data_IF_481502803116
#
_entry.id   IF_481502803116
#
_cell.length_a   1.000
_cell.length_b   1.000
_cell.length_c   1.000
_cell.angle_alpha   90.00
_cell.angle_beta   90.00
_cell.angle_gamma   90.00
#
_symmetry.space_group_name_H-M   'P 1'
#
loop_
_entity.id
_entity.type
_entity.pdbx_description
1 polymer ?
2 non-polymer ?
3 non-polymer ?
4 non-polymer ?
5 non-polymer ?
6 water ?
#
# COMPACT_ATOMS: atom_id res chain seq x y z
N UNK A 14 -1.64 4.44 -17.63
CA UNK A 14 -0.76 4.54 -16.46
C UNK A 14 -0.21 5.94 -16.21
N UNK A 15 0.19 6.19 -14.97
CA UNK A 15 0.78 7.46 -14.53
C UNK A 15 2.16 7.05 -14.04
N UNK A 16 3.17 7.19 -14.89
CA UNK A 16 4.44 6.56 -14.61
C UNK A 16 5.40 7.48 -13.88
N UNK A 17 6.22 6.88 -13.04
CA UNK A 17 7.24 7.63 -12.30
C UNK A 17 8.48 6.76 -12.20
N UNK A 18 9.63 7.42 -12.11
CA UNK A 18 10.89 6.74 -11.83
C UNK A 18 11.36 7.19 -10.46
N UNK A 19 11.57 6.23 -9.56
CA UNK A 19 11.96 6.51 -8.19
C UNK A 19 13.37 5.99 -7.97
N UNK A 20 14.30 6.90 -7.68
CA UNK A 20 15.68 6.54 -7.45
C UNK A 20 15.90 6.02 -6.03
N UNK A 21 16.75 5.01 -5.92
CA UNK A 21 17.15 4.42 -4.64
C UNK A 21 18.66 4.35 -4.60
N UNK A 22 19.23 4.10 -3.42
CA UNK A 22 20.69 3.90 -3.36
C UNK A 22 21.25 2.76 -4.19
N UNK A 23 20.49 1.69 -4.45
CA UNK A 23 21.04 0.58 -5.22
C UNK A 23 20.45 0.44 -6.61
N UNK A 24 19.56 1.32 -7.01
CA UNK A 24 18.94 1.24 -8.32
C UNK A 24 17.61 1.96 -8.32
N UNK A 25 17.03 2.06 -9.49
CA UNK A 25 15.79 2.78 -9.65
C UNK A 25 14.65 1.81 -9.92
N UNK A 26 13.43 2.24 -9.59
CA UNK A 26 12.23 1.49 -9.93
C UNK A 26 11.34 2.36 -10.78
N UNK A 27 10.71 1.77 -11.78
CA UNK A 27 9.62 2.44 -12.47
C UNK A 27 8.31 1.99 -11.84
N UNK A 28 7.43 2.95 -11.57
CA UNK A 28 6.16 2.72 -10.88
C UNK A 28 5.03 3.22 -11.78
N UNK A 29 3.97 2.43 -11.89
CA UNK A 29 2.69 2.94 -12.35
C UNK A 29 1.96 3.41 -11.11
N UNK A 30 1.86 4.73 -10.93
CA UNK A 30 1.29 5.27 -9.71
C UNK A 30 -0.17 4.88 -9.53
N UNK A 31 -0.88 4.61 -10.63
CA UNK A 31 -2.29 4.25 -10.51
C UNK A 31 -2.47 2.83 -9.96
N UNK A 32 -1.82 1.84 -10.58
CA UNK A 32 -1.97 0.46 -10.13
C UNK A 32 -1.00 0.10 -9.00
N UNK A 33 0.05 0.90 -8.80
CA UNK A 33 1.12 0.65 -7.84
C UNK A 33 1.96 -0.57 -8.19
N UNK A 34 1.85 -1.02 -9.44
CA UNK A 34 2.81 -1.95 -10.02
C UNK A 34 4.15 -1.25 -10.11
N UNK A 35 5.22 -1.99 -9.85
CA UNK A 35 6.52 -1.41 -10.09
C UNK A 35 7.47 -2.49 -10.54
N UNK A 36 8.63 -2.03 -11.03
CA UNK A 36 9.54 -2.79 -11.88
C UNK A 36 10.96 -2.29 -11.62
N UNK A 37 11.89 -3.19 -11.20
CA UNK A 37 13.26 -2.78 -10.95
C UNK A 37 13.90 -2.50 -12.29
N UNK A 38 14.39 -1.29 -12.47
CA UNK A 38 15.03 -0.90 -13.72
C UNK A 38 16.51 -1.24 -13.65
N UNK A 39 17.03 -1.79 -14.74
CA UNK A 39 18.47 -1.79 -14.88
C UNK A 39 18.93 -0.35 -15.14
N UNK A 40 20.20 -0.08 -14.89
CA UNK A 40 20.71 1.26 -15.14
C UNK A 40 20.54 1.66 -16.61
N UNK A 41 20.82 0.72 -17.51
CA UNK A 41 20.64 0.95 -18.93
C UNK A 41 19.16 1.17 -19.25
N UNK A 42 18.29 0.33 -18.71
CA UNK A 42 16.86 0.47 -18.99
C UNK A 42 16.31 1.80 -18.52
N UNK A 43 16.75 2.26 -17.35
CA UNK A 43 16.32 3.56 -16.85
C UNK A 43 16.72 4.67 -17.81
N UNK A 44 17.96 4.63 -18.31
CA UNK A 44 18.41 5.65 -19.24
C UNK A 44 17.57 5.64 -20.51
N UNK A 45 17.28 4.45 -21.04
CA UNK A 45 16.49 4.37 -22.25
C UNK A 45 15.05 4.83 -22.03
N UNK A 46 14.48 4.51 -20.86
CA UNK A 46 13.14 4.98 -20.54
C UNK A 46 13.07 6.49 -20.52
N UNK A 47 14.02 7.15 -19.84
CA UNK A 47 14.00 8.61 -19.82
C UNK A 47 14.08 9.17 -21.23
N UNK A 48 15.00 8.63 -22.04
CA UNK A 48 15.14 9.12 -23.42
C UNK A 48 13.83 8.95 -24.19
N UNK A 49 13.24 7.75 -24.12
CA UNK A 49 12.00 7.53 -24.86
C UNK A 49 10.89 8.46 -24.36
N UNK A 50 10.86 8.77 -23.07
CA UNK A 50 9.81 9.67 -22.57
C UNK A 50 9.99 11.08 -23.10
N UNK A 51 11.20 11.45 -23.51
CA UNK A 51 11.46 12.81 -23.99
C UNK A 51 11.28 12.89 -25.50
N UNK A 52 12.12 12.21 -26.27
CA UNK A 52 12.02 12.34 -27.71
C UNK A 52 10.96 11.43 -28.32
N UNK A 53 10.46 10.46 -27.56
CA UNK A 53 9.30 9.66 -27.96
C UNK A 53 9.50 8.95 -29.30
N UNK A 54 10.73 8.59 -29.63
CA UNK A 54 11.01 8.02 -30.94
C UNK A 54 12.16 7.04 -30.83
N UNK A 55 11.91 5.80 -31.25
CA UNK A 55 12.92 4.75 -31.12
C UNK A 55 14.16 5.05 -31.94
N UNK A 56 13.96 5.61 -33.16
CA UNK A 56 15.09 5.94 -34.00
C UNK A 56 15.94 7.05 -33.38
N UNK A 57 15.30 8.09 -32.85
CA UNK A 57 16.03 9.18 -32.20
C UNK A 57 16.77 8.66 -30.98
N UNK A 58 16.09 7.88 -30.13
CA UNK A 58 16.71 7.37 -28.92
C UNK A 58 17.91 6.48 -29.25
N UNK A 59 17.76 5.60 -30.24
CA UNK A 59 18.88 4.75 -30.64
C UNK A 59 20.07 5.58 -31.12
N UNK A 60 19.81 6.63 -31.91
CA UNK A 60 20.90 7.43 -32.42
C UNK A 60 21.60 8.22 -31.31
N UNK A 61 20.81 8.78 -30.39
CA UNK A 61 21.39 9.43 -29.21
C UNK A 61 22.31 8.46 -28.48
N UNK A 62 21.83 7.23 -28.27
CA UNK A 62 22.64 6.22 -27.60
C UNK A 62 23.96 6.01 -28.34
N UNK A 63 23.90 5.88 -29.67
CA UNK A 63 25.12 5.69 -30.44
C UNK A 63 26.11 6.82 -30.22
N UNK A 64 25.62 8.06 -30.23
CA UNK A 64 26.51 9.23 -30.09
C UNK A 64 27.13 9.29 -28.70
N UNK A 65 26.30 9.15 -27.67
CA UNK A 65 26.78 9.31 -26.30
C UNK A 65 27.62 8.12 -25.87
N UNK A 66 27.17 6.91 -26.17
CA UNK A 66 27.78 5.69 -25.66
C UNK A 66 28.84 5.12 -26.59
N UNK A 67 28.94 5.61 -27.82
CA UNK A 67 29.93 5.08 -28.77
C UNK A 67 29.75 3.59 -28.98
N UNK A 68 28.48 3.15 -29.08
CA UNK A 68 28.07 1.77 -29.24
C UNK A 68 26.98 1.75 -30.32
N UNK A 69 27.05 0.79 -31.23
CA UNK A 69 26.04 0.72 -32.28
C UNK A 69 24.69 0.30 -31.71
N UNK A 70 23.62 0.96 -32.19
CA UNK A 70 22.26 0.63 -31.76
C UNK A 70 21.30 1.14 -32.82
N UNK A 71 20.58 0.23 -33.46
CA UNK A 71 19.55 0.60 -34.41
C UNK A 71 18.20 0.58 -33.72
N UNK A 72 17.20 1.17 -34.37
CA UNK A 72 15.84 1.11 -33.85
C UNK A 72 15.37 -0.34 -33.70
N UNK A 73 15.77 -1.22 -34.62
CA UNK A 73 15.37 -2.62 -34.49
C UNK A 73 16.04 -3.30 -33.30
N UNK A 74 17.32 -2.99 -33.06
CA UNK A 74 18.00 -3.55 -31.89
C UNK A 74 17.40 -3.03 -30.60
N UNK A 75 17.08 -1.73 -30.55
CA UNK A 75 16.44 -1.17 -29.37
C UNK A 75 15.07 -1.81 -29.15
N UNK A 76 14.28 -1.92 -30.21
CA UNK A 76 12.98 -2.56 -30.09
C UNK A 76 13.11 -4.00 -29.60
N UNK A 77 14.03 -4.77 -30.19
CA UNK A 77 14.22 -6.15 -29.76
C UNK A 77 14.69 -6.23 -28.31
N UNK A 78 15.58 -5.32 -27.89
CA UNK A 78 16.02 -5.30 -26.51
C UNK A 78 14.85 -5.07 -25.56
N UNK A 79 14.05 -4.04 -25.83
CA UNK A 79 12.92 -3.75 -24.96
C UNK A 79 11.81 -4.80 -25.07
N UNK A 80 11.74 -5.53 -26.18
CA UNK A 80 10.75 -6.60 -26.27
C UNK A 80 11.06 -7.79 -25.38
N UNK A 81 12.17 -7.76 -24.64
CA UNK A 81 12.59 -8.89 -23.81
C UNK A 81 11.69 -9.10 -22.59
N UNK A 82 10.90 -8.09 -22.20
CA UNK A 82 10.00 -8.17 -21.06
C UNK A 82 8.71 -7.45 -21.47
N UNK A 83 7.55 -8.00 -21.10
CA UNK A 83 6.29 -7.38 -21.54
C UNK A 83 6.10 -5.93 -21.09
N UNK A 84 6.66 -5.55 -19.95
CA UNK A 84 6.49 -4.16 -19.53
C UNK A 84 7.37 -3.22 -20.33
N UNK A 85 8.65 -3.55 -20.48
CA UNK A 85 9.48 -2.72 -21.35
C UNK A 85 9.02 -2.79 -22.79
N UNK A 86 8.36 -3.87 -23.20
CA UNK A 86 7.85 -3.95 -24.56
C UNK A 86 6.86 -2.82 -24.84
N UNK A 87 6.03 -2.49 -23.84
CA UNK A 87 5.09 -1.39 -23.99
C UNK A 87 5.79 -0.05 -24.25
N UNK A 88 7.06 0.09 -23.85
CA UNK A 88 7.77 1.33 -24.11
C UNK A 88 7.99 1.55 -25.61
N UNK A 89 7.90 0.50 -26.40
CA UNK A 89 7.93 0.63 -27.86
C UNK A 89 6.55 0.89 -28.45
N UNK A 90 5.52 0.96 -27.61
CA UNK A 90 4.15 1.22 -28.05
C UNK A 90 3.59 2.52 -27.49
N UNK A 91 4.46 3.39 -26.96
CA UNK A 91 4.04 4.68 -26.48
C UNK A 91 3.64 4.77 -25.02
N UNK A 92 3.95 3.76 -24.20
CA UNK A 92 3.62 3.83 -22.78
C UNK A 92 4.25 5.06 -22.13
N UNK A 93 5.45 5.44 -22.55
CA UNK A 93 6.22 6.51 -21.94
C UNK A 93 5.93 7.88 -22.57
N UNK A 94 4.81 8.03 -23.28
CA UNK A 94 4.53 9.27 -24.02
C UNK A 94 4.06 10.43 -23.14
N UNK A 95 3.70 10.22 -21.88
CA UNK A 95 3.36 11.31 -20.95
C UNK A 95 4.57 11.64 -20.08
N UNK A 96 4.60 12.80 -19.42
CA UNK A 96 5.77 13.13 -18.59
C UNK A 96 5.99 12.13 -17.48
N UNK A 97 7.26 11.79 -17.26
CA UNK A 97 7.69 10.77 -16.32
C UNK A 97 8.15 11.47 -15.03
N UNK A 98 7.41 11.27 -13.94
CA UNK A 98 7.72 11.95 -12.68
C UNK A 98 8.98 11.35 -12.05
N UNK A 99 9.90 12.20 -11.59
CA UNK A 99 11.15 11.75 -10.99
C UNK A 99 11.16 12.04 -9.50
N UNK A 100 11.55 11.06 -8.70
CA UNK A 100 11.63 11.23 -7.25
C UNK A 100 12.71 10.31 -6.69
N UNK A 101 12.93 10.43 -5.38
CA UNK A 101 13.82 9.52 -4.69
C UNK A 101 15.17 10.14 -4.40
N UNK A 102 16.11 9.26 -4.06
CA UNK A 102 17.42 9.69 -3.59
C UNK A 102 18.43 8.57 -3.82
N UNK A 103 19.65 8.97 -4.17
CA UNK A 103 20.74 8.00 -4.27
C UNK A 103 21.38 7.73 -2.91
N UNK A 104 21.01 8.50 -1.88
CA UNK A 104 21.67 8.42 -0.60
C UNK A 104 20.81 7.85 0.51
N UNK A 105 19.50 7.83 0.34
CA UNK A 105 18.58 7.34 1.35
C UNK A 105 17.45 6.58 0.65
N UNK A 106 16.79 5.69 1.41
CA UNK A 106 15.62 4.98 0.91
C UNK A 106 14.39 5.79 1.29
N UNK A 107 13.73 6.34 0.29
CA UNK A 107 12.49 7.09 0.45
C UNK A 107 11.33 6.26 -0.06
N UNK A 108 10.19 6.27 0.61
CA UNK A 108 9.12 5.34 0.26
C UNK A 108 8.29 5.83 -0.92
N UNK A 109 7.63 4.88 -1.58
CA UNK A 109 6.62 5.21 -2.59
C UNK A 109 5.19 5.04 -2.06
N UNK A 110 5.04 4.41 -0.91
CA UNK A 110 3.76 4.18 -0.29
C UNK A 110 3.93 4.38 1.20
N UNK A 111 2.97 5.04 1.84
CA UNK A 111 2.97 5.15 3.29
C UNK A 111 1.60 4.78 3.84
N UNK A 112 1.63 4.28 5.08
CA UNK A 112 0.43 4.02 5.85
C UNK A 112 0.50 4.91 7.08
N UNK A 113 -0.51 5.73 7.27
CA UNK A 113 -0.54 6.71 8.36
C UNK A 113 -1.56 6.25 9.40
N UNK A 114 -1.10 5.98 10.61
CA UNK A 114 -1.96 5.66 11.73
C UNK A 114 -2.44 6.96 12.35
N UNK A 115 -3.63 7.42 11.95
CA UNK A 115 -4.02 8.78 12.31
C UNK A 115 -4.28 8.91 13.80
N UNK A 116 -4.82 7.87 14.41
CA UNK A 116 -5.09 7.83 15.84
C UNK A 116 -5.09 6.37 16.28
N UNK A 117 -4.79 6.12 17.54
CA UNK A 117 -5.01 4.79 18.09
C UNK A 117 -6.37 4.66 18.77
N UNK A 118 -7.15 5.74 18.81
CA UNK A 118 -8.51 5.65 19.33
C UNK A 118 -9.36 4.74 18.45
N UNK A 119 -10.30 4.04 19.07
CA UNK A 119 -11.25 3.21 18.33
C UNK A 119 -12.48 3.05 19.19
N UNK A 120 -13.65 2.87 18.56
CA UNK A 120 -14.85 2.59 19.33
C UNK A 120 -15.01 1.11 19.64
N UNK A 121 -14.17 0.24 19.07
CA UNK A 121 -14.09 -1.15 19.48
C UNK A 121 -12.80 -1.37 20.27
N UNK A 122 -12.61 -2.60 20.73
CA UNK A 122 -11.39 -2.95 21.45
C UNK A 122 -11.14 -4.45 21.25
N UNK A 123 -11.07 -4.86 19.98
CA UNK A 123 -10.98 -6.27 19.62
C UNK A 123 -9.82 -6.94 20.34
N UNK A 124 -10.07 -8.15 20.84
CA UNK A 124 -9.08 -8.83 21.66
C UNK A 124 -7.84 -9.26 20.86
N UNK A 125 -7.89 -9.20 19.54
CA UNK A 125 -6.78 -9.60 18.69
C UNK A 125 -5.99 -8.41 18.15
N UNK A 126 -6.41 -7.17 18.43
CA UNK A 126 -5.94 -6.00 17.70
C UNK A 126 -4.42 -5.85 17.77
N UNK A 127 -3.75 -5.89 16.61
CA UNK A 127 -2.29 -5.77 16.60
C UNK A 127 -1.83 -4.41 17.11
N UNK A 128 -2.68 -3.40 17.00
CA UNK A 128 -2.33 -2.03 17.39
C UNK A 128 -2.77 -1.72 18.81
N UNK A 129 -3.41 -2.68 19.48
CA UNK A 129 -3.93 -2.48 20.83
C UNK A 129 -4.78 -1.21 20.91
N UNK A 130 -5.62 -1.01 19.90
CA UNK A 130 -6.34 0.24 19.75
C UNK A 130 -7.53 0.32 20.71
N UNK A 131 -8.09 1.53 20.81
CA UNK A 131 -9.21 1.83 21.67
C UNK A 131 -8.98 3.18 22.31
N UNK A 132 -7.91 3.29 23.10
CA UNK A 132 -7.55 4.58 23.67
C UNK A 132 -6.48 5.24 22.80
N UNK A 133 -6.56 6.54 22.56
CA UNK A 133 -5.49 7.19 21.81
C UNK A 133 -4.22 7.23 22.64
N UNK A 134 -3.08 7.35 21.96
CA UNK A 134 -1.86 7.63 22.68
C UNK A 134 -2.01 9.00 23.37
N UNK A 135 -1.28 9.23 24.46
CA UNK A 135 -1.43 10.52 25.16
C UNK A 135 -1.11 11.72 24.30
N UNK A 136 -0.18 11.58 23.36
CA UNK A 136 0.13 12.64 22.42
C UNK A 136 0.12 12.01 21.04
N UNK A 137 -0.75 12.49 20.17
CA UNK A 137 -0.84 12.03 18.79
C UNK A 137 -0.74 13.24 17.89
N UNK A 138 -0.29 13.02 16.65
CA UNK A 138 -0.29 14.09 15.68
C UNK A 138 -1.72 14.59 15.46
N UNK A 139 -1.88 15.91 15.43
CA UNK A 139 -3.15 16.50 15.07
C UNK A 139 -3.36 16.38 13.56
N UNK A 140 -4.61 16.61 13.13
CA UNK A 140 -4.87 16.61 11.69
C UNK A 140 -4.02 17.66 10.97
N UNK A 141 -3.80 18.80 11.63
CA UNK A 141 -2.95 19.83 11.03
C UNK A 141 -1.52 19.31 10.82
N UNK A 142 -0.99 18.59 11.81
CA UNK A 142 0.34 18.01 11.66
C UNK A 142 0.36 16.94 10.57
N UNK A 143 -0.69 16.12 10.49
CA UNK A 143 -0.72 15.12 9.42
C UNK A 143 -0.76 15.79 8.04
N UNK A 144 -1.42 16.95 7.94
CA UNK A 144 -1.44 17.67 6.68
C UNK A 144 -0.04 18.20 6.34
N UNK A 145 0.72 18.66 7.35
CA UNK A 145 2.13 19.01 7.11
C UNK A 145 2.90 17.78 6.60
N UNK A 146 2.69 16.64 7.26
CA UNK A 146 3.38 15.41 6.88
C UNK A 146 3.06 15.04 5.45
N UNK A 147 1.78 15.10 5.08
CA UNK A 147 1.41 14.67 3.75
C UNK A 147 2.04 15.54 2.67
N UNK A 148 2.16 16.84 2.93
CA UNK A 148 2.84 17.70 1.95
C UNK A 148 4.29 17.30 1.77
N UNK A 149 4.97 16.96 2.87
CA UNK A 149 6.34 16.49 2.78
C UNK A 149 6.43 15.16 2.02
N UNK A 150 5.55 14.21 2.33
CA UNK A 150 5.59 12.92 1.65
C UNK A 150 5.33 13.07 0.16
N UNK A 151 4.30 13.84 -0.20
CA UNK A 151 3.98 13.98 -1.62
C UNK A 151 5.11 14.66 -2.37
N UNK A 152 5.74 15.67 -1.75
CA UNK A 152 6.86 16.36 -2.40
C UNK A 152 8.05 15.45 -2.57
N UNK A 153 8.11 14.34 -1.83
CA UNK A 153 9.17 13.36 -1.96
C UNK A 153 8.77 12.18 -2.84
N UNK A 154 7.63 12.24 -3.51
CA UNK A 154 7.28 11.20 -4.45
C UNK A 154 6.44 10.06 -3.91
N UNK A 155 5.98 10.13 -2.66
CA UNK A 155 5.03 9.12 -2.19
C UNK A 155 3.76 9.23 -3.03
N UNK A 156 3.34 8.09 -3.60
CA UNK A 156 2.22 8.08 -4.55
C UNK A 156 0.92 7.55 -3.95
N UNK A 157 1.03 6.76 -2.88
CA UNK A 157 -0.07 5.95 -2.39
C UNK A 157 -0.11 6.08 -0.88
N UNK A 158 -1.30 6.38 -0.35
CA UNK A 158 -1.47 6.60 1.08
C UNK A 158 -2.61 5.73 1.61
N UNK A 159 -2.38 5.13 2.78
CA UNK A 159 -3.43 4.45 3.51
C UNK A 159 -3.61 5.16 4.84
N UNK A 160 -4.87 5.42 5.21
CA UNK A 160 -5.21 6.06 6.46
C UNK A 160 -5.82 5.01 7.37
N UNK A 161 -5.17 4.75 8.52
CA UNK A 161 -5.57 3.66 9.40
C UNK A 161 -5.53 4.14 10.86
N UNK A 162 -5.62 3.20 11.78
CA UNK A 162 -5.67 3.52 13.20
C UNK A 162 -5.42 2.29 14.04
N UNK A 163 -6.28 1.96 15.01
CA UNK A 163 -7.45 2.73 15.36
C UNK A 163 -8.48 2.82 14.27
N UNK A 164 -9.49 3.64 14.51
CA UNK A 164 -10.48 4.02 13.50
C UNK A 164 -10.08 5.41 13.01
N UNK A 165 -9.45 5.45 11.85
CA UNK A 165 -8.85 6.67 11.32
C UNK A 165 -9.83 7.84 11.33
N UNK A 166 -11.07 7.60 10.93
CA UNK A 166 -11.99 8.72 10.75
C UNK A 166 -12.41 9.37 12.06
N UNK A 167 -12.04 8.79 13.21
CA UNK A 167 -12.33 9.43 14.48
C UNK A 167 -11.49 10.67 14.72
N UNK A 168 -10.39 10.85 13.97
CA UNK A 168 -9.53 12.00 14.23
C UNK A 168 -10.31 13.29 13.98
N UNK A 169 -10.17 14.24 14.90
CA UNK A 169 -10.75 15.56 14.64
C UNK A 169 -10.13 16.15 13.39
N UNK A 170 -10.97 16.70 12.51
CA UNK A 170 -10.48 17.24 11.26
C UNK A 170 -10.31 16.22 10.16
N UNK A 171 -10.95 15.05 10.28
CA UNK A 171 -10.79 14.00 9.29
C UNK A 171 -11.17 14.45 7.88
N UNK A 172 -12.27 15.20 7.74
CA UNK A 172 -12.74 15.56 6.40
C UNK A 172 -11.69 16.38 5.66
N UNK A 173 -11.15 17.41 6.31
CA UNK A 173 -10.10 18.20 5.69
C UNK A 173 -8.88 17.33 5.40
N UNK A 174 -8.56 16.42 6.32
CA UNK A 174 -7.38 15.59 6.10
C UNK A 174 -7.55 14.67 4.89
N UNK A 175 -8.70 14.01 4.77
CA UNK A 175 -8.87 13.10 3.65
C UNK A 175 -8.94 13.85 2.32
N UNK A 176 -9.44 15.10 2.33
CA UNK A 176 -9.37 15.91 1.11
C UNK A 176 -7.93 16.21 0.74
N UNK A 177 -7.09 16.56 1.71
CA UNK A 177 -5.68 16.77 1.41
C UNK A 177 -5.05 15.49 0.87
N UNK A 178 -5.35 14.36 1.49
CA UNK A 178 -4.80 13.10 1.00
C UNK A 178 -5.22 12.84 -0.43
N UNK A 179 -6.50 12.98 -0.73
CA UNK A 179 -6.96 12.79 -2.11
C UNK A 179 -6.26 13.73 -3.06
N UNK A 180 -6.07 14.99 -2.63
CA UNK A 180 -5.51 16.01 -3.49
C UNK A 180 -4.04 15.80 -3.78
N UNK A 181 -3.29 15.22 -2.83
CA UNK A 181 -1.85 15.16 -2.95
C UNK A 181 -1.32 13.81 -3.42
N UNK A 182 -2.15 12.77 -3.45
CA UNK A 182 -1.68 11.42 -3.77
C UNK A 182 -2.51 10.83 -4.89
N UNK A 183 -1.92 9.88 -5.61
CA UNK A 183 -2.66 9.27 -6.70
C UNK A 183 -3.79 8.41 -6.17
N UNK A 184 -3.52 7.64 -5.11
CA UNK A 184 -4.51 6.78 -4.48
C UNK A 184 -4.52 6.98 -2.98
N UNK A 185 -5.72 6.93 -2.41
CA UNK A 185 -5.92 6.96 -0.96
C UNK A 185 -6.79 5.77 -0.60
N UNK A 186 -6.46 5.12 0.50
CA UNK A 186 -7.31 4.10 1.07
C UNK A 186 -7.58 4.45 2.53
N UNK A 187 -8.85 4.32 2.94
CA UNK A 187 -9.25 4.54 4.34
C UNK A 187 -9.62 3.18 4.93
N UNK A 188 -8.96 2.77 6.01
CA UNK A 188 -9.31 1.53 6.67
C UNK A 188 -10.33 1.85 7.76
N UNK A 189 -11.40 1.06 7.83
CA UNK A 189 -12.47 1.28 8.79
C UNK A 189 -13.09 -0.03 9.26
N UNK A 190 -13.50 -0.04 10.53
CA UNK A 190 -14.34 -1.12 11.00
C UNK A 190 -15.76 -1.07 10.43
N UNK A 191 -16.11 -0.01 9.67
CA UNK A 191 -17.42 0.11 9.05
C UNK A 191 -18.51 0.65 9.94
N UNK A 192 -18.20 1.06 11.17
CA UNK A 192 -19.19 1.59 12.08
C UNK A 192 -19.22 3.11 12.00
N UNK A 193 -20.41 3.68 12.27
CA UNK A 193 -20.56 5.13 12.48
C UNK A 193 -20.18 5.93 11.23
N UNK A 194 -20.64 5.50 10.07
CA UNK A 194 -20.43 6.23 8.82
C UNK A 194 -21.59 7.18 8.56
N UNK A 195 -21.27 8.44 8.29
CA UNK A 195 -22.25 9.48 7.99
C UNK A 195 -22.44 9.64 6.47
N UNK A 196 -23.66 10.04 6.09
CA UNK A 196 -23.99 10.19 4.68
C UNK A 196 -23.03 11.14 3.99
N UNK A 197 -22.69 12.25 4.65
CA UNK A 197 -21.83 13.21 3.97
C UNK A 197 -20.39 12.71 3.88
N UNK A 198 -19.97 11.78 4.74
CA UNK A 198 -18.67 11.14 4.61
C UNK A 198 -18.63 10.26 3.37
N UNK A 199 -19.68 9.47 3.17
CA UNK A 199 -19.79 8.66 1.96
C UNK A 199 -19.76 9.56 0.73
N UNK A 200 -20.59 10.62 0.76
CA UNK A 200 -20.66 11.53 -0.37
C UNK A 200 -19.30 12.16 -0.66
N UNK A 201 -18.60 12.60 0.39
CA UNK A 201 -17.30 13.23 0.22
C UNK A 201 -16.32 12.30 -0.48
N UNK A 202 -16.20 11.08 0.02
CA UNK A 202 -15.25 10.14 -0.57
C UNK A 202 -15.65 9.78 -2.00
N UNK A 203 -16.96 9.71 -2.26
CA UNK A 203 -17.42 9.43 -3.61
C UNK A 203 -16.94 10.50 -4.59
N UNK A 204 -17.14 11.76 -4.23
CA UNK A 204 -16.77 12.86 -5.13
C UNK A 204 -15.26 12.98 -5.28
N UNK A 205 -14.50 12.71 -4.22
CA UNK A 205 -13.06 12.83 -4.31
C UNK A 205 -12.51 11.91 -5.39
N UNK A 206 -13.08 10.73 -5.52
CA UNK A 206 -12.87 9.91 -6.70
C UNK A 206 -11.70 8.96 -6.66
N UNK A 207 -10.67 9.25 -5.86
CA UNK A 207 -9.49 8.38 -5.80
C UNK A 207 -9.32 7.79 -4.41
N UNK A 208 -10.43 7.63 -3.68
CA UNK A 208 -10.40 7.08 -2.34
C UNK A 208 -11.13 5.73 -2.33
N UNK A 209 -10.44 4.70 -1.87
CA UNK A 209 -11.06 3.40 -1.61
C UNK A 209 -11.23 3.24 -0.11
N UNK A 210 -12.04 2.26 0.28
CA UNK A 210 -12.26 1.98 1.69
C UNK A 210 -12.09 0.50 1.94
N UNK A 211 -11.32 0.15 2.97
CA UNK A 211 -11.15 -1.22 3.41
C UNK A 211 -11.96 -1.41 4.68
N UNK A 212 -12.86 -2.40 4.67
CA UNK A 212 -13.77 -2.68 5.79
C UNK A 212 -13.46 -4.08 6.32
N UNK A 213 -13.35 -4.22 7.64
CA UNK A 213 -13.10 -5.53 8.24
C UNK A 213 -14.40 -6.28 8.53
N UNK A 214 -14.52 -7.48 7.98
CA UNK A 214 -15.64 -8.38 8.25
C UNK A 214 -15.02 -9.71 8.67
N UNK A 215 -15.34 -10.17 9.87
CA UNK A 215 -14.64 -11.31 10.48
C UNK A 215 -15.51 -12.54 10.65
N UNK A 216 -16.60 -12.63 9.92
CA UNK A 216 -17.47 -13.77 9.99
C UNK A 216 -18.86 -13.35 9.54
N UNK A 217 -19.78 -14.32 9.54
CA UNK A 217 -21.19 -13.96 9.48
C UNK A 217 -21.62 -13.30 10.79
N UNK A 218 -22.90 -12.95 10.88
CA UNK A 218 -23.38 -12.02 11.90
C UNK A 218 -22.89 -12.37 13.29
N UNK A 219 -23.19 -13.57 13.76
CA UNK A 219 -22.94 -13.85 15.17
C UNK A 219 -21.46 -14.02 15.47
N UNK A 220 -20.71 -14.69 14.58
CA UNK A 220 -19.27 -14.86 14.81
C UNK A 220 -18.55 -13.52 14.75
N UNK A 221 -18.85 -12.71 13.73
CA UNK A 221 -18.27 -11.39 13.62
C UNK A 221 -18.56 -10.56 14.88
N UNK A 222 -19.83 -10.55 15.30
CA UNK A 222 -20.22 -9.71 16.44
C UNK A 222 -19.51 -10.15 17.71
N UNK A 223 -19.33 -11.46 17.90
CA UNK A 223 -18.60 -11.96 19.06
C UNK A 223 -17.13 -11.56 19.00
N UNK A 224 -16.48 -11.78 17.85
CA UNK A 224 -15.06 -11.49 17.72
C UNK A 224 -14.79 -10.00 17.92
N UNK A 225 -15.67 -9.14 17.42
CA UNK A 225 -15.50 -7.69 17.47
C UNK A 225 -16.13 -7.07 18.72
N UNK A 226 -16.82 -7.85 19.54
CA UNK A 226 -17.43 -7.32 20.74
C UNK A 226 -18.51 -6.29 20.49
N UNK A 227 -19.29 -6.45 19.42
CA UNK A 227 -20.30 -5.46 19.07
C UNK A 227 -21.53 -6.18 18.51
N UNK A 228 -22.56 -6.31 19.33
CA UNK A 228 -23.81 -6.85 18.85
C UNK A 228 -24.40 -5.90 17.81
N UNK A 229 -24.69 -6.43 16.62
CA UNK A 229 -25.13 -5.62 15.51
C UNK A 229 -24.02 -5.04 14.66
N UNK A 230 -22.76 -5.31 15.00
CA UNK A 230 -21.65 -4.77 14.23
C UNK A 230 -21.63 -5.25 12.80
N UNK A 231 -21.85 -6.54 12.58
CA UNK A 231 -21.84 -7.08 11.22
C UNK A 231 -22.88 -6.38 10.35
N UNK A 232 -24.10 -6.26 10.86
CA UNK A 232 -25.15 -5.66 10.04
C UNK A 232 -24.81 -4.22 9.69
N UNK A 233 -24.28 -3.46 10.66
CA UNK A 233 -23.92 -2.08 10.39
C UNK A 233 -22.77 -1.99 9.37
N UNK A 234 -21.72 -2.79 9.59
CA UNK A 234 -20.59 -2.75 8.69
C UNK A 234 -20.95 -3.20 7.29
N UNK A 235 -21.83 -4.21 7.17
CA UNK A 235 -22.24 -4.65 5.84
C UNK A 235 -23.07 -3.56 5.16
N UNK A 236 -23.89 -2.85 5.93
CA UNK A 236 -24.63 -1.74 5.36
C UNK A 236 -23.69 -0.65 4.86
N UNK A 237 -22.62 -0.39 5.60
CA UNK A 237 -21.63 0.58 5.14
C UNK A 237 -21.00 0.13 3.83
N UNK A 238 -20.64 -1.16 3.72
CA UNK A 238 -20.09 -1.65 2.45
C UNK A 238 -21.07 -1.38 1.31
N UNK A 239 -22.35 -1.62 1.54
CA UNK A 239 -23.35 -1.39 0.51
C UNK A 239 -23.44 0.09 0.15
N UNK A 240 -23.51 0.97 1.15
CA UNK A 240 -23.62 2.41 0.89
C UNK A 240 -22.40 2.91 0.12
N UNK A 241 -21.21 2.48 0.53
CA UNK A 241 -20.00 2.89 -0.17
C UNK A 241 -20.01 2.40 -1.61
N UNK A 242 -20.35 1.13 -1.82
CA UNK A 242 -20.35 0.58 -3.17
C UNK A 242 -21.40 1.28 -4.04
N UNK A 243 -22.56 1.59 -3.45
CA UNK A 243 -23.60 2.28 -4.22
C UNK A 243 -23.15 3.67 -4.66
N UNK A 244 -22.26 4.30 -3.88
CA UNK A 244 -21.66 5.58 -4.23
C UNK A 244 -20.41 5.41 -5.09
N UNK A 245 -20.18 4.21 -5.65
CA UNK A 245 -19.07 3.97 -6.56
C UNK A 245 -17.71 4.11 -5.91
N UNK A 246 -17.63 3.86 -4.61
CA UNK A 246 -16.36 3.84 -3.89
C UNK A 246 -15.87 2.38 -3.88
N UNK A 247 -14.66 2.10 -4.36
CA UNK A 247 -14.17 0.72 -4.29
C UNK A 247 -14.01 0.30 -2.84
N UNK A 248 -14.60 -0.85 -2.51
CA UNK A 248 -14.54 -1.41 -1.18
C UNK A 248 -13.74 -2.70 -1.20
N UNK A 249 -12.75 -2.76 -0.32
CA UNK A 249 -11.95 -3.96 -0.06
C UNK A 249 -12.38 -4.51 1.28
N UNK A 250 -12.78 -5.78 1.32
CA UNK A 250 -13.16 -6.41 2.57
C UNK A 250 -12.00 -7.26 3.06
N UNK A 251 -11.60 -7.03 4.31
CA UNK A 251 -10.49 -7.75 4.93
C UNK A 251 -11.06 -8.65 6.03
N UNK A 252 -10.84 -9.95 5.90
CA UNK A 252 -11.29 -10.92 6.89
C UNK A 252 -10.06 -11.52 7.57
N UNK A 253 -10.00 -11.44 8.89
CA UNK A 253 -8.86 -11.87 9.67
C UNK A 253 -9.23 -13.19 10.34
N UNK A 254 -8.51 -14.25 9.98
CA UNK A 254 -8.95 -15.63 10.18
C UNK A 254 -8.48 -16.15 11.52
N UNK A 255 -9.36 -16.92 12.18
CA UNK A 255 -9.04 -17.63 13.40
C UNK A 255 -9.85 -18.93 13.39
N UNK A 256 -9.72 -19.71 14.46
CA UNK A 256 -10.44 -20.99 14.48
C UNK A 256 -11.95 -20.82 14.50
N UNK A 257 -12.45 -19.66 14.91
CA UNK A 257 -13.89 -19.44 15.01
C UNK A 257 -14.52 -19.16 13.66
N UNK A 258 -13.82 -18.43 12.78
CA UNK A 258 -14.43 -17.99 11.54
C UNK A 258 -13.90 -18.68 10.31
N UNK A 259 -12.96 -19.63 10.46
CA UNK A 259 -12.34 -20.24 9.29
C UNK A 259 -13.35 -20.90 8.37
N UNK A 260 -14.41 -21.48 8.93
CA UNK A 260 -15.43 -22.16 8.13
C UNK A 260 -16.53 -21.22 7.62
N UNK A 261 -16.39 -19.92 7.82
CA UNK A 261 -17.39 -18.95 7.36
C UNK A 261 -16.94 -18.14 6.15
N UNK A 262 -15.79 -18.45 5.58
CA UNK A 262 -15.20 -17.63 4.52
C UNK A 262 -16.12 -17.55 3.31
N UNK A 263 -16.61 -18.69 2.84
CA UNK A 263 -17.43 -18.67 1.63
C UNK A 263 -18.73 -17.90 1.85
N UNK A 264 -19.36 -18.06 3.02
CA UNK A 264 -20.56 -17.27 3.31
C UNK A 264 -20.26 -15.77 3.36
N UNK A 265 -19.13 -15.39 3.97
CA UNK A 265 -18.76 -13.97 4.00
C UNK A 265 -18.52 -13.44 2.58
N UNK A 266 -17.83 -14.22 1.75
CA UNK A 266 -17.56 -13.77 0.38
C UNK A 266 -18.86 -13.49 -0.35
N UNK A 267 -19.85 -14.38 -0.20
CA UNK A 267 -21.16 -14.16 -0.83
C UNK A 267 -21.77 -12.85 -0.37
N UNK A 268 -21.73 -12.58 0.94
CA UNK A 268 -22.31 -11.34 1.44
C UNK A 268 -21.59 -10.13 0.85
N UNK A 269 -20.27 -10.21 0.75
CA UNK A 269 -19.50 -9.11 0.19
C UNK A 269 -19.80 -8.91 -1.28
N UNK A 270 -19.92 -10.00 -2.04
CA UNK A 270 -20.28 -9.89 -3.44
C UNK A 270 -21.65 -9.24 -3.59
N UNK A 271 -22.63 -9.69 -2.80
CA UNK A 271 -23.96 -9.10 -2.87
C UNK A 271 -23.97 -7.63 -2.49
N UNK A 272 -23.10 -7.23 -1.56
CA UNK A 272 -23.02 -5.84 -1.12
C UNK A 272 -22.27 -4.95 -2.09
N UNK A 273 -21.61 -5.52 -3.09
CA UNK A 273 -20.93 -4.73 -4.10
C UNK A 273 -19.46 -4.49 -3.86
N UNK A 274 -18.84 -5.21 -2.92
CA UNK A 274 -17.42 -5.05 -2.69
C UNK A 274 -16.62 -5.40 -3.95
N UNK A 275 -15.44 -4.80 -4.05
CA UNK A 275 -14.52 -4.88 -5.18
C UNK A 275 -13.50 -5.99 -4.99
N UNK A 276 -13.00 -6.14 -3.77
CA UNK A 276 -11.92 -7.08 -3.44
C UNK A 276 -12.26 -7.73 -2.12
N UNK A 277 -11.96 -9.01 -2.00
CA UNK A 277 -12.02 -9.72 -0.73
C UNK A 277 -10.65 -10.32 -0.44
N UNK A 278 -10.13 -10.07 0.77
CA UNK A 278 -8.83 -10.59 1.17
C UNK A 278 -8.93 -11.24 2.54
N UNK A 279 -8.49 -12.48 2.65
CA UNK A 279 -8.41 -13.15 3.92
C UNK A 279 -6.95 -13.23 4.36
N UNK A 280 -6.71 -13.06 5.65
CA UNK A 280 -5.36 -13.15 6.18
C UNK A 280 -5.37 -13.77 7.56
N UNK A 281 -4.22 -14.26 7.98
CA UNK A 281 -4.09 -14.89 9.29
C UNK A 281 -4.09 -13.84 10.41
N UNK A 282 -4.49 -14.29 11.60
CA UNK A 282 -4.27 -13.50 12.80
C UNK A 282 -2.82 -13.68 13.23
N UNK A 283 -2.10 -12.57 13.39
CA UNK A 283 -0.68 -12.59 13.71
C UNK A 283 -0.48 -12.28 15.19
N UNK A 284 0.60 -12.83 15.75
CA UNK A 284 0.87 -12.71 17.18
C UNK A 284 1.55 -11.37 17.46
N UNK A 285 0.74 -10.32 17.38
CA UNK A 285 1.20 -8.96 17.61
C UNK A 285 0.14 -8.23 18.43
N UNK A 286 0.59 -7.34 19.32
CA UNK A 286 -0.37 -6.56 20.10
C UNK A 286 -1.21 -7.44 21.00
N UNK A 287 -2.51 -7.14 21.07
CA UNK A 287 -3.37 -7.90 21.98
C UNK A 287 -3.50 -9.37 21.60
N UNK A 288 -3.23 -9.72 20.36
CA UNK A 288 -3.36 -11.12 19.96
C UNK A 288 -2.27 -12.01 20.59
N UNK A 289 -1.20 -11.43 21.13
CA UNK A 289 -0.17 -12.27 21.71
C UNK A 289 -0.69 -13.08 22.89
N UNK A 290 -1.63 -12.51 23.66
CA UNK A 290 -2.15 -13.22 24.83
C UNK A 290 -2.97 -14.42 24.39
N UNK A 291 -2.51 -15.61 24.77
CA UNK A 291 -3.20 -16.83 24.38
C UNK A 291 -3.05 -17.21 22.93
N UNK A 292 -2.06 -16.67 22.22
CA UNK A 292 -1.97 -16.88 20.79
C UNK A 292 -1.82 -18.36 20.45
N UNK A 293 -2.59 -18.80 19.46
CA UNK A 293 -2.46 -20.13 18.88
C UNK A 293 -2.36 -19.96 17.37
N UNK A 294 -1.27 -20.46 16.79
CA UNK A 294 -1.10 -20.39 15.34
C UNK A 294 -2.19 -21.19 14.64
N UNK A 295 -2.65 -20.69 13.51
CA UNK A 295 -3.68 -21.38 12.76
C UNK A 295 -3.16 -22.73 12.32
N UNK A 296 -3.71 -23.83 12.86
CA UNK A 296 -3.16 -25.13 12.50
C UNK A 296 -3.52 -25.48 11.06
N UNK A 297 -2.92 -26.57 10.57
CA UNK A 297 -2.94 -26.83 9.13
C UNK A 297 -4.35 -27.14 8.63
N UNK A 298 -5.17 -27.81 9.45
CA UNK A 298 -6.52 -28.14 9.03
C UNK A 298 -7.35 -26.88 8.79
N UNK A 299 -7.21 -25.88 9.67
CA UNK A 299 -7.97 -24.65 9.50
C UNK A 299 -7.47 -23.86 8.30
N UNK A 300 -6.16 -23.89 8.05
CA UNK A 300 -5.61 -23.17 6.91
C UNK A 300 -6.09 -23.77 5.59
N UNK A 301 -6.13 -25.10 5.49
CA UNK A 301 -6.64 -25.73 4.28
C UNK A 301 -8.13 -25.48 4.11
N UNK A 302 -8.87 -25.45 5.22
CA UNK A 302 -10.29 -25.13 5.18
C UNK A 302 -10.53 -23.77 4.53
N UNK A 303 -9.73 -22.77 4.88
CA UNK A 303 -9.85 -21.46 4.24
C UNK A 303 -9.56 -21.57 2.75
N UNK A 304 -8.51 -22.31 2.39
CA UNK A 304 -8.09 -22.36 0.99
C UNK A 304 -9.15 -22.99 0.10
N UNK A 305 -9.82 -24.05 0.57
CA UNK A 305 -10.86 -24.67 -0.26
C UNK A 305 -12.02 -23.70 -0.49
N UNK A 306 -12.35 -22.90 0.51
CA UNK A 306 -13.44 -21.95 0.34
C UNK A 306 -13.04 -20.82 -0.59
N UNK A 307 -11.80 -20.35 -0.51
CA UNK A 307 -11.36 -19.33 -1.44
C UNK A 307 -11.42 -19.84 -2.87
N UNK A 308 -11.00 -21.10 -3.09
CA UNK A 308 -11.08 -21.69 -4.42
C UNK A 308 -12.52 -21.78 -4.90
N UNK A 309 -13.41 -22.32 -4.06
CA UNK A 309 -14.82 -22.40 -4.42
C UNK A 309 -15.37 -21.01 -4.71
N UNK A 310 -14.99 -20.02 -3.90
CA UNK A 310 -15.53 -18.67 -4.05
C UNK A 310 -15.14 -18.06 -5.39
N UNK A 311 -13.89 -18.27 -5.82
CA UNK A 311 -13.47 -17.74 -7.12
C UNK A 311 -14.25 -18.38 -8.25
N UNK A 312 -14.51 -19.68 -8.16
CA UNK A 312 -15.34 -20.34 -9.17
C UNK A 312 -16.73 -19.72 -9.20
N UNK A 313 -17.32 -19.45 -8.04
CA UNK A 313 -18.68 -18.93 -7.99
C UNK A 313 -18.72 -17.42 -8.24
N UNK A 314 -17.98 -16.65 -7.44
CA UNK A 314 -18.07 -15.18 -7.45
C UNK A 314 -16.94 -14.50 -8.18
N UNK A 315 -15.95 -15.24 -8.68
CA UNK A 315 -14.77 -14.59 -9.26
C UNK A 315 -15.10 -13.59 -10.34
N UNK A 316 -16.28 -13.74 -10.98
CA UNK A 316 -16.68 -12.79 -12.00
C UNK A 316 -16.96 -11.42 -11.41
N UNK A 317 -17.63 -11.38 -10.25
CA UNK A 317 -18.11 -10.13 -9.68
C UNK A 317 -17.22 -9.57 -8.57
N UNK A 318 -16.10 -10.24 -8.25
CA UNK A 318 -15.33 -9.87 -7.07
C UNK A 318 -13.93 -10.46 -7.19
N UNK A 319 -12.91 -9.66 -6.89
CA UNK A 319 -11.53 -10.12 -6.88
C UNK A 319 -11.24 -10.75 -5.53
N UNK A 320 -11.05 -12.07 -5.51
CA UNK A 320 -10.80 -12.82 -4.29
C UNK A 320 -9.31 -13.12 -4.22
N UNK A 321 -8.61 -12.44 -3.30
CA UNK A 321 -7.15 -12.47 -3.28
C UNK A 321 -6.65 -13.85 -2.87
N UNK A 322 -5.52 -14.25 -3.47
CA UNK A 322 -4.88 -15.50 -3.12
C UNK A 322 -4.42 -15.51 -1.67
N UNK A 323 -4.61 -16.65 -1.00
CA UNK A 323 -4.19 -16.82 0.38
C UNK A 323 -2.67 -16.72 0.52
N UNK A 324 -2.22 -15.83 1.41
CA UNK A 324 -0.79 -15.57 1.62
C UNK A 324 -0.08 -15.16 0.32
N UNK A 332 5.74 -6.40 -9.38
CA UNK A 332 4.99 -6.62 -8.14
C UNK A 332 4.28 -5.34 -7.71
N UNK A 333 3.24 -5.46 -6.89
CA UNK A 333 2.66 -4.31 -6.22
C UNK A 333 2.89 -4.35 -4.71
N UNK A 334 3.65 -5.31 -4.22
CA UNK A 334 4.01 -5.36 -2.81
C UNK A 334 5.16 -4.40 -2.56
N UNK A 335 4.90 -3.33 -1.83
CA UNK A 335 5.94 -2.36 -1.52
C UNK A 335 6.74 -2.86 -0.34
N UNK A 336 8.04 -3.08 -0.56
CA UNK A 336 8.88 -3.72 0.42
C UNK A 336 8.94 -2.89 1.71
N UNK A 337 8.75 -3.50 2.87
CA UNK A 337 8.73 -2.73 4.12
C UNK A 337 10.06 -2.03 4.36
N UNK A 338 9.97 -0.78 4.78
CA UNK A 338 11.12 0.05 5.08
C UNK A 338 11.78 0.62 3.85
N UNK A 339 12.08 -0.23 2.86
CA UNK A 339 12.77 0.22 1.67
C UNK A 339 11.85 0.99 0.73
N UNK A 340 10.59 0.54 0.60
CA UNK A 340 9.65 1.22 -0.30
C UNK A 340 8.37 1.65 0.37
N UNK A 341 8.11 1.21 1.60
CA UNK A 341 6.89 1.57 2.31
C UNK A 341 7.25 1.93 3.74
N UNK A 342 6.62 2.98 4.24
CA UNK A 342 6.75 3.37 5.64
C UNK A 342 5.40 3.30 6.34
N UNK A 343 5.43 2.88 7.59
CA UNK A 343 4.30 2.99 8.50
C UNK A 343 4.59 4.12 9.48
N UNK A 344 3.67 5.07 9.59
CA UNK A 344 3.86 6.23 10.46
C UNK A 344 2.83 6.15 11.57
N UNK A 345 3.31 5.91 12.78
CA UNK A 345 2.45 5.74 13.94
C UNK A 345 1.82 7.06 14.35
N UNK A 346 0.76 6.96 15.16
CA UNK A 346 0.05 8.16 15.59
C UNK A 346 0.92 9.07 16.46
N UNK A 347 1.97 8.53 17.07
CA UNK A 347 2.93 9.33 17.82
C UNK A 347 4.07 9.86 16.97
N UNK A 348 4.00 9.66 15.65
CA UNK A 348 4.99 10.21 14.74
C UNK A 348 6.17 9.31 14.43
N UNK A 349 6.36 8.23 15.18
CA UNK A 349 7.47 7.33 14.85
C UNK A 349 7.20 6.54 13.58
N UNK A 350 8.23 6.46 12.73
CA UNK A 350 8.19 5.78 11.45
C UNK A 350 8.81 4.40 11.63
N UNK A 351 8.13 3.37 11.14
CA UNK A 351 8.62 2.00 11.18
C UNK A 351 8.45 1.39 9.80
N UNK A 352 9.02 0.20 9.56
CA UNK A 352 8.90 -0.40 8.23
C UNK A 352 7.54 -0.98 7.95
N UNK A 353 6.70 -1.15 8.97
CA UNK A 353 5.57 -2.07 8.84
C UNK A 353 4.61 -1.83 9.98
N UNK A 354 3.30 -1.94 9.70
CA UNK A 354 2.31 -1.68 10.73
C UNK A 354 2.41 -2.66 11.91
N UNK A 355 3.06 -3.80 11.73
CA UNK A 355 3.24 -4.76 12.81
C UNK A 355 4.45 -4.46 13.69
N UNK A 356 5.30 -3.52 13.29
CA UNK A 356 6.63 -3.37 13.85
C UNK A 356 6.73 -2.04 14.58
N UNK A 357 7.23 -2.11 15.82
CA UNK A 357 7.52 -0.94 16.66
C UNK A 357 8.90 -0.36 16.39
N UNK A 358 9.84 -1.17 15.93
CA UNK A 358 11.23 -0.72 15.77
C UNK A 358 11.27 0.46 14.82
N UNK A 359 11.80 1.62 15.24
CA UNK A 359 11.70 2.82 14.40
C UNK A 359 12.84 3.04 13.44
N UNK A 360 12.48 3.58 12.27
CA UNK A 360 13.46 4.18 11.38
C UNK A 360 13.78 5.61 11.81
N UNK A 361 12.84 6.26 12.48
CA UNK A 361 13.02 7.64 12.86
C UNK A 361 11.67 8.22 13.27
N UNK A 362 11.62 9.55 13.32
CA UNK A 362 10.42 10.27 13.72
C UNK A 362 10.09 11.29 12.65
N UNK A 363 8.84 11.28 12.17
CA UNK A 363 8.48 12.05 10.96
C UNK A 363 8.56 13.56 11.17
N UNK A 364 8.44 14.03 12.40
CA UNK A 364 8.58 15.46 12.65
C UNK A 364 9.98 15.84 13.13
N UNK A 365 10.61 14.97 13.92
CA UNK A 365 11.88 15.33 14.55
C UNK A 365 13.07 15.10 13.62
N UNK A 366 12.97 14.19 12.66
CA UNK A 366 14.08 13.80 11.82
C UNK A 366 13.80 14.19 10.38
N UNK A 367 14.85 14.41 9.60
CA UNK A 367 14.68 14.68 8.20
C UNK A 367 14.30 13.40 7.45
N UNK A 368 13.60 13.56 6.32
CA UNK A 368 13.31 12.40 5.48
C UNK A 368 14.58 11.60 5.17
N UNK A 369 15.66 12.30 4.82
CA UNK A 369 16.90 11.65 4.46
C UNK A 369 17.44 10.82 5.61
N UNK A 370 17.33 11.33 6.84
CA UNK A 370 17.84 10.57 7.99
C UNK A 370 16.96 9.35 8.29
N UNK A 371 15.65 9.46 8.09
CA UNK A 371 14.76 8.35 8.37
C UNK A 371 15.09 7.17 7.47
N UNK A 372 15.40 7.44 6.20
CA UNK A 372 15.69 6.38 5.24
C UNK A 372 17.15 5.96 5.18
N UNK A 373 17.86 6.07 6.30
CA UNK A 373 19.27 5.67 6.33
C UNK A 373 19.46 4.21 5.91
N UNK A 374 20.29 3.92 4.91
CA UNK A 374 20.54 2.51 4.56
C UNK A 374 21.09 1.69 5.71
N UNK A 375 21.97 2.26 6.53
CA UNK A 375 22.54 1.51 7.64
C UNK A 375 21.48 1.11 8.65
N UNK A 376 20.57 2.04 8.98
CA UNK A 376 19.52 1.70 9.93
C UNK A 376 18.61 0.62 9.37
N UNK A 377 18.30 0.68 8.07
CA UNK A 377 17.46 -0.35 7.47
C UNK A 377 18.10 -1.73 7.61
N UNK A 378 19.41 -1.82 7.39
CA UNK A 378 20.11 -3.09 7.59
C UNK A 378 19.99 -3.55 9.04
N UNK A 379 20.15 -2.62 9.99
CA UNK A 379 20.02 -2.96 11.39
C UNK A 379 18.60 -3.44 11.71
N UNK A 380 17.58 -2.74 11.19
CA UNK A 380 16.21 -3.17 11.43
C UNK A 380 15.92 -4.51 10.77
N UNK A 381 16.51 -4.75 9.60
CA UNK A 381 16.31 -6.00 8.91
C UNK A 381 16.73 -7.19 9.78
N UNK A 382 17.81 -7.03 10.55
CA UNK A 382 18.27 -8.10 11.44
C UNK A 382 17.53 -8.10 12.77
N UNK A 383 17.17 -6.92 13.29
CA UNK A 383 16.64 -6.78 14.63
C UNK A 383 15.13 -6.96 14.72
N UNK A 384 14.40 -6.72 13.63
CA UNK A 384 12.94 -6.71 13.68
C UNK A 384 12.38 -8.08 14.05
N UNK A 385 11.46 -8.10 15.01
CA UNK A 385 10.85 -9.34 15.47
C UNK A 385 9.41 -9.52 15.02
N UNK A 386 8.73 -8.47 14.61
CA UNK A 386 7.30 -8.56 14.28
C UNK A 386 7.01 -8.46 12.81
N UNK A 387 7.66 -7.57 12.06
CA UNK A 387 7.57 -7.64 10.61
C UNK A 387 8.38 -8.83 10.14
N UNK A 388 7.69 -9.82 9.56
CA UNK A 388 8.37 -11.01 9.07
C UNK A 388 8.93 -10.81 7.66
N UNK A 389 8.42 -9.83 6.91
CA UNK A 389 8.87 -9.64 5.53
C UNK A 389 10.26 -9.00 5.46
N UNK A 390 10.55 -8.03 6.33
CA UNK A 390 11.77 -7.24 6.16
C UNK A 390 13.02 -8.10 6.30
N UNK A 391 12.97 -9.11 7.18
CA UNK A 391 14.14 -9.96 7.37
C UNK A 391 14.46 -10.79 6.14
N UNK A 392 13.46 -11.05 5.30
CA UNK A 392 13.62 -11.88 4.11
C UNK A 392 14.07 -11.08 2.88
N UNK A 393 14.13 -9.76 2.98
CA UNK A 393 14.42 -8.93 1.81
C UNK A 393 15.87 -9.11 1.37
N UNK A 394 16.06 -9.37 0.09
CA UNK A 394 17.40 -9.46 -0.50
C UNK A 394 17.51 -8.36 -1.56
N UNK A 395 18.39 -7.39 -1.32
CA UNK A 395 18.57 -6.32 -2.29
C UNK A 395 19.29 -6.85 -3.53
N UNK A 396 18.84 -6.39 -4.69
CA UNK A 396 19.53 -6.72 -5.93
C UNK A 396 20.90 -6.04 -5.96
N UNK A 397 21.77 -6.56 -6.83
CA UNK A 397 23.11 -6.00 -6.96
C UNK A 397 23.01 -4.57 -7.46
N UNK A 398 23.83 -3.65 -6.92
CA UNK A 398 23.69 -2.23 -7.30
C UNK A 398 23.78 -2.05 -8.81
N UNK A 399 22.85 -1.28 -9.35
CA UNK A 399 22.74 -1.11 -10.81
C UNK A 399 22.05 0.25 -10.99
N UNK A 400 22.86 1.29 -10.95
CA UNK A 400 22.32 2.65 -10.93
C UNK A 400 22.25 3.22 -12.34
N UNK A 401 21.24 4.05 -12.63
CA UNK A 401 21.23 4.75 -13.92
C UNK A 401 22.41 5.69 -13.99
N UNK A 402 22.86 6.00 -15.20
CA UNK A 402 23.89 7.02 -15.37
C UNK A 402 25.16 6.65 -14.61
N UNK A 403 25.67 5.44 -14.87
CA UNK A 403 26.70 4.73 -14.07
C UNK A 403 26.08 4.03 -12.88
#
# INVERSE_FOLDING_TARGET
>A
GHMSYDRVKDFDLPELAVHLQPHGAVMIDRKSMFYFRLSGRGAQLAFLLSKNKNLHKTARIWEIMKKEEMSADQLKEELSAHPFTEAWTEGLLDQPLHVSGSLDSYLPISCTLQLTNACNLSCSFCYASSGKPYPEELSSEQWILVMQKLAAHGVADITLTGGEAKLIKGFKELVVVASSLFTNVNVFSNGLNWRDEEVELLSHLGNVSVQISIDGMDNTHDQLRGRKGGFKESMNTIKKLSEANIPVIVAMTINESNADEVSDVVEQCANAGAFIFRAGKTLSVGRATEGFKALDIDFEEMVQIQLREARHKWGDRLNIIDWEHEESSFTTDFCTPGYLAWYIRADGYVTPCQLEDLPLGHILEDSMADIGSPARLLQLKCEAKNCKCIGKIELSEPDLPFQKEVKAGIQE
#
